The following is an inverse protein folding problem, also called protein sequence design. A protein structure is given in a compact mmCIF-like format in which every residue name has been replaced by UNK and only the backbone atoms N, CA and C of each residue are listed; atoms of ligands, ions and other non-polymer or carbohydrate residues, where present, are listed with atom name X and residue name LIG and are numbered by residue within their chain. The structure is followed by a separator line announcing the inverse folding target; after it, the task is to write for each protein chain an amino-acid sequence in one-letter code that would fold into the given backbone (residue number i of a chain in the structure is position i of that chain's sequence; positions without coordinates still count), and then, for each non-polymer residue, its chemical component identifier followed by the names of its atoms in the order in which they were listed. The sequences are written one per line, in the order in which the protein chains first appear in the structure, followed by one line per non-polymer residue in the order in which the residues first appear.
data_IF_336095438244
#
_entry.id   IF_336095438244
#
_cell.length_a   1.000
_cell.length_b   1.000
_cell.length_c   1.000
_cell.angle_alpha   90.00
_cell.angle_beta   90.00
_cell.angle_gamma   90.00
#
_symmetry.space_group_name_H-M   'P 1'
#
loop_
_entity.id
_entity.type
_entity.pdbx_description
1 polymer ?
#
# COMPACT_ATOMS: atom_id res chain seq x y z
N UNK A 1 -14.51 -23.45 24.40
CA UNK A 1 -13.59 -23.29 23.54
C UNK A 1 -14.44 -23.01 21.92
N UNK A 2 -14.24 -21.87 21.92
CA UNK A 2 -15.41 -21.35 20.59
C UNK A 2 -14.67 -22.03 19.21
N UNK A 3 -15.13 -23.14 18.55
CA UNK A 3 -15.12 -23.43 17.09
C UNK A 3 -15.00 -22.02 16.21
N UNK A 4 -13.64 -21.29 16.33
CA UNK A 4 -13.50 -20.68 15.34
C UNK A 4 -13.38 -21.47 13.85
N UNK A 5 -14.55 -21.02 13.60
CA UNK A 5 -14.27 -21.07 11.83
C UNK A 5 -12.78 -21.32 10.91
N UNK A 6 -12.28 -22.60 10.72
CA UNK A 6 -11.01 -22.73 10.00
C UNK A 6 -11.22 -21.99 8.70
N UNK A 7 -12.41 -21.73 8.07
CA UNK A 7 -12.39 -21.14 6.40
C UNK A 7 -12.47 -19.26 7.31
N UNK A 8 -12.34 -19.11 8.27
CA UNK A 8 -12.45 -17.31 8.03
C UNK A 8 -11.58 -16.98 7.72
N UNK A 9 -11.89 -16.22 6.30
CA UNK A 9 -10.54 -15.94 5.14
C UNK A 9 -9.62 -14.92 5.83
N UNK A 10 -8.27 -15.18 6.19
CA UNK A 10 -6.96 -14.53 6.63
C UNK A 10 -6.64 -13.49 5.61
N UNK A 11 -7.10 -12.95 5.26
CA UNK A 11 -7.10 -11.38 4.73
C UNK A 11 -7.53 -10.12 5.39
N UNK A 12 -6.67 -8.83 5.91
CA UNK A 12 -7.49 -7.85 5.99
C UNK A 12 -8.02 -7.12 5.35
N UNK A 13 -9.46 -6.65 5.43
CA UNK A 13 -9.81 -6.04 4.31
C UNK A 13 -9.88 -4.55 4.52
N UNK A 14 -8.36 -4.11 5.56
CA UNK A 14 -7.60 -2.92 5.14
C UNK A 14 -6.48 -3.08 5.63
N UNK A 15 -5.66 -2.21 4.89
CA UNK A 15 -4.46 -2.53 4.78
C UNK A 15 -3.68 -1.34 5.42
N UNK A 16 -3.10 -1.77 6.78
CA UNK A 16 -2.05 -0.34 7.63
C UNK A 16 -0.88 -0.71 7.21
N UNK A 17 -0.38 -0.01 6.59
CA UNK A 17 1.51 0.10 6.17
C UNK A 17 2.03 -0.40 7.36
N UNK A 18 2.04 0.30 8.14
CA UNK A 18 3.10 0.01 9.35
C UNK A 18 3.03 -1.15 10.26
N UNK A 19 1.78 -1.96 10.38
CA UNK A 19 1.34 -3.16 11.29
C UNK A 19 1.43 -4.32 9.63
N UNK A 20 1.51 -4.12 8.70
CA UNK A 20 1.72 -5.05 8.00
C UNK A 20 2.87 -5.15 7.53
N UNK A 21 3.73 -4.55 7.64
CA UNK A 21 5.56 -4.91 7.53
C UNK A 21 5.90 -5.35 8.94
N UNK A 22 5.20 -5.34 10.20
CA UNK A 22 5.32 -6.04 11.72
C UNK A 22 4.83 -7.52 11.71
N UNK A 23 6.01 -7.79 12.07
CA UNK A 23 6.22 -9.61 11.70
C UNK A 23 5.52 -10.30 13.18
N UNK A 24 5.68 -9.19 14.17
CA UNK A 24 4.63 -9.67 15.35
C UNK A 24 3.64 -8.97 15.45
N UNK A 25 3.24 -7.71 14.58
CA UNK A 25 1.81 -6.75 14.45
C UNK A 25 1.58 -5.82 15.54
N UNK A 26 3.61 -5.45 16.06
CA UNK A 26 3.24 -4.63 17.14
C UNK A 26 4.35 -3.21 16.69
N UNK A 27 4.98 -3.12 15.88
CA UNK A 27 5.26 -2.03 15.69
C UNK A 27 4.42 -0.69 15.50
N UNK A 28 4.95 0.44 16.12
CA UNK A 28 4.54 1.44 15.70
C UNK A 28 5.17 2.37 14.94
N UNK A 29 6.06 2.37 14.41
CA UNK A 29 6.94 2.76 13.52
C UNK A 29 7.50 2.43 12.67
N UNK A 30 7.44 2.97 11.37
CA UNK A 30 7.89 2.31 9.94
C UNK A 30 8.76 2.04 9.87
N UNK A 31 9.05 0.69 9.79
CA UNK A 31 10.51 -0.38 9.71
C UNK A 31 10.89 -0.17 7.86
N UNK A 32 9.69 0.26 7.03
CA UNK A 32 9.97 -0.05 5.42
C UNK A 32 10.21 2.15 5.46
N UNK A 33 11.71 2.02 4.40
CA UNK A 33 11.98 3.11 4.25
C UNK A 33 10.87 3.55 2.95
N UNK A 34 9.99 2.82 2.28
CA UNK A 34 9.62 3.74 1.93
C UNK A 34 8.18 4.32 2.75
N UNK A 35 7.41 3.22 3.61
CA UNK A 35 6.27 3.67 5.02
C UNK A 35 6.86 4.96 5.16
N UNK A 36 8.38 5.01 5.79
CA UNK A 36 9.12 6.06 6.06
C UNK A 36 8.70 7.03 5.44
N UNK A 37 9.42 7.14 4.33
CA UNK A 37 8.99 8.84 3.38
C UNK A 37 7.64 8.91 3.31
N UNK A 38 6.80 7.87 2.94
CA UNK A 38 5.62 8.12 2.97
C UNK A 38 4.75 9.15 4.37
N UNK A 39 5.15 8.83 5.37
CA UNK A 39 5.11 9.17 6.88
C UNK A 39 5.65 10.97 6.75
N UNK A 40 6.81 10.95 6.35
CA UNK A 40 7.36 11.92 6.14
C UNK A 40 6.93 12.67 5.74
N UNK A 41 6.55 12.46 4.57
CA UNK A 41 6.10 13.62 3.19
C UNK A 41 4.42 13.74 3.32
N UNK A 42 4.04 13.36 4.63
CA UNK A 42 2.31 13.57 5.14
C UNK A 42 2.86 14.19 6.22
N UNK A 43 4.03 14.40 6.75
CA UNK A 43 4.00 14.86 8.03
C UNK A 43 5.27 16.29 8.25
N UNK A 44 5.81 16.39 7.05
CA UNK A 44 6.63 17.47 6.54
C UNK A 44 5.84 18.30 6.63
N UNK A 45 4.63 18.81 6.57
CA UNK A 45 3.94 20.24 6.79
C UNK A 45 4.10 21.47 5.48
N UNK A 46 4.51 20.71 3.93
CA UNK A 46 3.94 21.37 3.17
C UNK A 46 2.35 21.81 2.74
N UNK A 47 1.85 21.41 3.50
CA UNK A 47 0.73 21.09 3.98
C UNK A 47 -0.36 22.64 5.16
N UNK A 48 0.66 22.95 6.23
CA UNK A 48 -0.08 23.91 6.98
C UNK A 48 -0.69 25.11 6.25
N UNK A 49 0.40 25.58 5.31
CA UNK A 49 -0.52 26.32 4.33
C UNK A 49 -2.02 26.13 3.47
N UNK A 50 -2.50 24.73 3.87
CA UNK A 50 -3.34 24.49 2.90
C UNK A 50 -4.76 24.31 4.08
N UNK A 51 -4.82 24.74 4.77
CA UNK A 51 -6.40 24.42 5.73
C UNK A 51 -6.48 25.79 5.78
N UNK A 52 -6.46 26.70 5.05
CA UNK A 52 -7.58 27.79 5.13
C UNK A 52 -7.80 28.08 3.33
N UNK A 53 -7.47 26.59 2.49
CA UNK A 53 -8.18 26.79 0.87
C UNK A 53 -8.71 25.70 1.15
N UNK A 54 -9.85 25.25 1.97
CA UNK A 54 -11.02 24.24 1.03
C UNK A 54 -10.92 24.01 -0.83
N UNK A 55 -11.25 22.64 -0.90
CA UNK A 55 -11.27 22.73 -2.19
C UNK A 55 -10.28 21.75 -2.91
N UNK A 56 -9.06 21.51 -2.25
CA UNK A 56 -7.94 20.34 -3.07
C UNK A 56 -7.74 19.46 -1.94
N UNK A 57 -8.32 18.07 -2.17
CA UNK A 57 -8.08 17.10 -1.47
C UNK A 57 -6.83 16.45 -2.04
N UNK A 58 -5.77 16.43 -0.76
CA UNK A 58 -4.49 16.78 -0.45
C UNK A 58 -3.97 14.99 -1.14
N UNK A 59 -4.33 14.85 -2.26
CA UNK A 59 -3.61 13.25 -2.81
C UNK A 59 -2.60 13.55 -3.77
N UNK A 60 -1.86 13.62 -2.91
CA UNK A 60 -0.32 13.61 -3.00
C UNK A 60 0.06 11.88 -4.17
N UNK A 61 -0.19 11.01 -3.49
CA UNK A 61 -0.39 9.74 -3.98
C UNK A 61 -1.94 9.08 -4.04
N UNK A 62 -2.69 9.97 -5.19
CA UNK A 62 -3.86 9.21 -5.67
C UNK A 62 -3.47 8.01 -6.57
N UNK A 63 -3.66 6.47 -6.32
CA UNK A 63 -3.50 5.95 -7.03
C UNK A 63 -4.81 5.71 -8.32
N UNK A 64 -6.32 6.35 -7.67
CA UNK A 64 -6.59 6.45 -8.89
C UNK A 64 -6.98 7.78 -10.23
N UNK A 65 -5.84 8.31 -9.90
CA UNK A 65 -5.50 9.62 -10.95
C UNK A 65 -4.19 9.45 -11.63
N UNK A 66 -3.74 8.03 -11.19
CA UNK A 66 -2.23 7.42 -11.79
C UNK A 66 -2.93 6.61 -13.41
N UNK A 67 -2.83 7.34 -14.57
CA UNK A 67 -2.78 6.45 -15.67
C UNK A 67 -2.65 5.44 -16.28
N UNK A 68 -1.14 5.00 -15.53
CA UNK A 68 -0.43 3.70 -15.12
C UNK A 68 -1.38 2.41 -14.50
N UNK A 69 -2.52 2.88 -13.93
CA UNK A 69 -3.29 2.38 -13.18
C UNK A 69 -4.75 1.44 -13.75
N UNK A 70 -4.39 0.60 -13.92
CA UNK A 70 -5.78 0.16 -14.97
C UNK A 70 -6.46 -1.17 -14.31
N UNK A 71 -7.64 -1.78 -15.10
CA UNK A 71 -8.34 -2.47 -14.51
C UNK A 71 -9.01 -3.05 -13.31
N UNK A 72 -9.26 -4.19 -12.53
CA UNK A 72 -9.85 -4.35 -11.74
C UNK A 72 -8.83 -4.70 -10.41
N UNK A 73 -8.76 -4.20 -9.42
CA UNK A 73 -8.20 -4.37 -8.51
C UNK A 73 -7.98 -5.58 -7.69
N UNK A 74 -9.16 -6.49 -7.72
CA UNK A 74 -9.44 -7.60 -7.18
C UNK A 74 -9.37 -8.79 -8.23
N UNK A 75 -8.60 -8.19 -9.36
CA UNK A 75 -8.48 -9.46 -10.37
C UNK A 75 -6.59 -8.74 -10.80
N UNK A 76 -6.56 -8.37 -9.76
CA UNK A 76 -4.48 -7.70 -10.12
C UNK A 76 -3.32 -8.24 -9.39
N UNK A 77 -2.79 -8.98 -9.43
CA UNK A 77 -1.57 -9.23 -8.50
C UNK A 77 -0.21 -8.89 -8.95
N UNK A 78 0.57 -8.08 -7.45
CA UNK A 78 1.67 -7.34 -7.77
C UNK A 78 2.80 -8.35 -7.56
N UNK A 79 3.78 -8.49 -8.56
CA UNK A 79 4.95 -9.32 -8.22
C UNK A 79 6.02 -8.02 -8.28
N UNK A 80 6.99 -8.54 -7.03
CA UNK A 80 8.44 -7.72 -6.72
C UNK A 80 9.18 -8.54 -6.64
N UNK A 81 10.30 -8.30 -6.73
CA UNK A 81 11.87 -8.92 -6.51
C UNK A 81 12.21 -9.52 -7.95
N UNK A 82 11.41 -9.64 -9.41
CA UNK A 82 11.94 -9.63 -10.25
C UNK A 82 13.21 -9.82 -11.08
N UNK A 83 13.99 -10.92 -11.71
CA UNK A 83 15.10 -10.99 -11.75
C UNK A 83 15.17 -9.55 -13.39
N UNK A 84 16.72 -8.65 -13.26
CA UNK A 84 16.72 -7.71 -14.27
C UNK A 84 16.55 -8.63 -15.51
N UNK A 85 16.83 -9.52 -15.93
CA UNK A 85 16.61 -10.38 -16.93
C UNK A 85 15.59 -10.88 -17.37
N UNK A 86 14.56 -11.03 -16.32
CA UNK A 86 12.82 -11.50 -16.37
C UNK A 86 12.25 -9.85 -17.14
N UNK A 87 11.98 -10.76 -18.27
CA UNK A 87 10.89 -10.08 -19.46
C UNK A 87 9.63 -10.04 -19.50
N UNK A 88 8.64 -10.10 -20.45
CA UNK A 88 7.19 -9.67 -20.06
C UNK A 88 6.69 -11.31 -20.96
N UNK A 89 7.42 -12.05 -21.40
CA UNK A 89 7.31 -13.20 -22.30
C UNK A 89 7.55 -14.30 -21.37
N UNK A 90 8.60 -14.35 -20.45
CA UNK A 90 8.62 -15.15 -19.16
C UNK A 90 7.70 -15.04 -18.24
N UNK A 91 7.44 -13.81 -17.67
CA UNK A 91 6.30 -13.73 -16.93
C UNK A 91 4.85 -14.03 -17.27
N UNK A 92 4.34 -14.12 -18.27
CA UNK A 92 3.18 -14.74 -18.92
C UNK A 92 3.12 -16.05 -18.43
N UNK A 93 4.10 -17.28 -18.42
CA UNK A 93 4.35 -18.58 -18.63
C UNK A 93 4.16 -19.45 -17.09
N UNK A 94 4.38 -18.01 -16.13
CA UNK A 94 3.78 -18.81 -14.73
C UNK A 94 2.62 -18.68 -14.60
#
# INVERSE_FOLDING_TARGET
MSNANINAVFYADTYHPIQAGSIDGTDTLPHDNAVYRAVLCSAAGLCEWLQLLYLLPLSLHDPFGDPKVIGDPYCTVFVGRLSRLTDEESLRKV
#
